data_IF_670810432918
#
_entry.id   IF_670810432918
#
_cell.length_a   1.000
_cell.length_b   1.000
_cell.length_c   1.000
_cell.angle_alpha   90.00
_cell.angle_beta   90.00
_cell.angle_gamma   90.00
#
_symmetry.space_group_name_H-M   'P 1'
#
loop_
_entity.id
_entity.type
_entity.pdbx_description
1 polymer ?
#
# COMPACT_ATOMS: atom_id res chain seq x y z
N UNK A 1 -1.56 -0.07 -19.40
CA UNK A 1 -0.79 -0.31 -18.01
C UNK A 1 -1.17 0.69 -17.24
N UNK A 2 -2.16 0.58 -16.13
CA UNK A 2 -2.24 1.34 -15.06
C UNK A 2 -0.70 1.60 -14.04
N UNK A 3 -0.02 2.94 -13.79
CA UNK A 3 0.37 3.24 -12.82
C UNK A 3 0.43 3.91 -12.05
N UNK A 4 0.75 2.91 -10.76
CA UNK A 4 0.19 3.32 -9.45
C UNK A 4 0.70 4.70 -9.42
N UNK A 5 0.66 5.46 -8.61
CA UNK A 5 0.87 6.30 -7.82
C UNK A 5 2.27 6.43 -6.67
N UNK A 6 2.95 7.41 -6.79
CA UNK A 6 3.90 7.72 -5.59
C UNK A 6 3.41 7.92 -4.00
N UNK A 7 2.34 7.91 -3.78
CA UNK A 7 2.06 8.66 -2.58
C UNK A 7 2.49 7.68 -1.24
N UNK A 8 2.64 6.39 -1.64
CA UNK A 8 2.88 5.52 -0.73
C UNK A 8 4.70 5.53 -0.06
N UNK A 9 5.26 5.62 -1.26
CA UNK A 9 6.92 6.39 -1.01
C UNK A 9 7.23 7.49 -0.52
N UNK A 10 5.97 8.56 -1.28
CA UNK A 10 6.17 10.05 -0.38
C UNK A 10 5.71 10.54 1.16
N UNK A 11 5.16 9.72 1.43
CA UNK A 11 4.65 9.42 3.15
C UNK A 11 5.20 9.74 4.12
N UNK A 12 5.73 10.68 4.79
CA UNK A 12 6.62 11.15 6.02
C UNK A 12 6.39 10.17 6.58
N UNK A 13 5.26 9.45 7.51
CA UNK A 13 5.43 8.45 8.37
C UNK A 13 5.95 7.07 8.00
N UNK A 14 6.12 7.31 7.02
CA UNK A 14 6.87 5.87 6.36
C UNK A 14 7.73 6.04 6.25
N UNK A 15 8.60 7.00 5.55
CA UNK A 15 9.81 7.24 5.80
C UNK A 15 10.78 7.57 7.23
N UNK A 16 9.80 8.16 8.18
CA UNK A 16 10.16 7.99 9.36
C UNK A 16 10.53 6.85 10.49
N UNK A 17 9.58 6.00 9.93
CA UNK A 17 9.76 4.58 10.69
C UNK A 17 10.56 3.38 9.79
N UNK A 18 10.65 3.67 8.32
CA UNK A 18 12.04 3.38 7.40
C UNK A 18 13.09 3.42 8.18
N UNK A 19 13.01 4.53 8.25
CA UNK A 19 14.77 5.40 9.11
C UNK A 19 14.92 4.51 10.11
N UNK A 20 13.91 4.56 11.06
CA UNK A 20 14.23 4.69 12.61
C UNK A 20 14.12 3.06 12.68
N UNK A 21 14.15 2.30 11.68
CA UNK A 21 14.04 0.64 11.43
C UNK A 21 15.11 0.18 11.10
N UNK A 22 15.61 0.89 9.94
CA UNK A 22 17.03 0.50 8.85
C UNK A 22 16.66 -0.16 8.10
N UNK A 23 15.03 0.15 7.67
CA UNK A 23 14.45 -0.71 6.77
C UNK A 23 14.11 -0.23 5.56
N UNK A 24 13.78 -0.22 4.62
CA UNK A 24 12.90 0.27 3.12
C UNK A 24 11.44 0.55 3.20
N UNK A 25 11.30 1.64 2.71
CA UNK A 25 9.94 1.40 3.01
C UNK A 25 9.03 0.52 2.26
N UNK A 26 9.28 -0.29 1.75
CA UNK A 26 8.45 -1.26 1.11
C UNK A 26 8.31 -2.02 2.17
N UNK A 27 9.90 -2.68 2.89
CA UNK A 27 9.84 -3.38 3.99
C UNK A 27 8.62 -3.12 5.37
N UNK A 28 8.54 -2.49 5.16
CA UNK A 28 7.86 -1.53 6.44
C UNK A 28 6.16 -1.57 6.08
N UNK A 29 5.83 -1.53 4.55
CA UNK A 29 4.38 -1.40 3.87
C UNK A 29 4.09 -3.21 4.12
N UNK A 30 5.50 -3.86 3.06
CA UNK A 30 4.83 -5.57 3.41
C UNK A 30 4.54 -6.09 5.06
N UNK A 31 5.47 -5.51 6.02
CA UNK A 31 5.40 -5.92 7.00
C UNK A 31 4.30 -5.72 7.83
N UNK A 32 3.55 -4.39 7.54
CA UNK A 32 2.20 -3.72 7.89
C UNK A 32 1.14 -4.67 7.58
N UNK A 33 0.70 -5.10 6.30
CA UNK A 33 -0.14 -5.43 5.44
C UNK A 33 -0.17 -7.45 6.01
N UNK A 34 0.51 -7.78 6.39
CA UNK A 34 1.68 -9.47 6.81
C UNK A 34 0.85 -8.95 8.67
N UNK A 35 1.23 -8.31 9.40
CA UNK A 35 0.46 -8.13 10.85
C UNK A 35 -0.39 -7.92 10.86
N UNK A 36 -1.75 -8.08 9.39
CA UNK A 36 -3.06 -7.35 9.31
C UNK A 36 -3.67 -8.37 9.01
N UNK A 37 -2.76 -9.50 9.01
CA UNK A 37 -3.56 -10.76 8.58
C UNK A 37 -3.68 -11.14 7.29
N UNK A 38 -3.45 -10.06 6.16
CA UNK A 38 -3.52 -10.08 4.97
C UNK A 38 -2.11 -10.75 4.22
N UNK A 39 -2.70 -11.17 3.10
CA UNK A 39 -1.93 -12.13 1.97
C UNK A 39 -1.07 -11.19 0.85
N UNK A 40 0.02 -10.59 0.85
CA UNK A 40 0.28 -9.85 0.17
C UNK A 40 0.71 -10.25 -1.15
N UNK A 41 0.75 -9.66 -2.96
CA UNK A 41 0.87 -9.97 -4.18
C UNK A 41 1.77 -8.99 -4.29
N UNK A 42 3.11 -9.33 -4.61
CA UNK A 42 4.58 -8.15 -4.77
C UNK A 42 4.53 -8.78 -6.36
N UNK A 43 4.92 -7.76 -7.26
CA UNK A 43 5.42 -7.88 -8.63
C UNK A 43 6.99 -7.22 -8.57
N UNK A 44 7.63 -8.19 -9.02
CA UNK A 44 8.88 -7.47 -9.30
C UNK A 44 9.95 -8.45 -10.17
N UNK A 45 10.44 -7.51 -11.41
CA UNK A 45 11.27 -8.58 -12.29
C UNK A 45 12.79 -8.44 -11.81
N UNK A 46 13.24 -7.55 -10.80
CA UNK A 46 14.20 -7.64 -10.28
C UNK A 46 14.66 -8.67 -9.09
N UNK A 47 15.82 -8.93 -9.10
CA UNK A 47 15.67 -10.69 -8.12
C UNK A 47 16.26 -10.13 -6.82
N UNK A 48 16.90 -8.99 -6.25
CA UNK A 48 17.13 -8.31 -5.35
C UNK A 48 16.04 -8.07 -4.29
N UNK A 49 15.52 -7.09 -5.38
CA UNK A 49 14.28 -6.76 -4.87
C UNK A 49 12.95 -7.74 -4.74
N UNK A 50 12.93 -8.95 -5.09
CA UNK A 50 12.68 -10.39 -5.12
C UNK A 50 12.41 -10.96 -3.74
N UNK A 51 13.85 -11.02 -3.42
CA UNK A 51 14.68 -11.29 -2.16
C UNK A 51 14.44 -10.40 -0.49
N UNK A 52 14.62 -8.87 -0.95
CA UNK A 52 13.73 -8.29 -0.15
C UNK A 52 12.67 -8.52 0.24
N UNK A 53 11.33 -8.64 -0.79
CA UNK A 53 10.58 -8.56 -0.26
C UNK A 53 9.84 -9.88 0.69
N UNK A 54 11.04 -10.94 0.38
CA UNK A 54 10.68 -11.70 1.51
C UNK A 54 11.18 -11.68 2.82
N UNK A 55 12.27 -10.73 3.36
CA UNK A 55 12.77 -10.75 4.13
C UNK A 55 12.04 -9.51 5.21
N UNK A 56 10.93 -9.74 5.60
CA UNK A 56 9.57 -9.62 5.95
C UNK A 56 9.32 -10.37 7.82
N UNK A 57 9.96 -11.49 7.68
CA UNK A 57 9.13 -12.40 8.59
C UNK A 57 10.10 -12.63 9.88
N UNK A 58 11.12 -11.90 9.73
CA UNK A 58 12.18 -11.59 11.26
C UNK A 58 11.58 -11.22 11.92
N UNK A 59 11.20 -10.49 11.97
CA UNK A 59 11.31 -9.08 12.55
C UNK A 59 9.27 -8.34 12.89
N UNK A 60 9.07 -7.21 13.70
CA UNK A 60 7.84 -6.87 14.03
C UNK A 60 7.76 -5.32 14.14
N UNK A 61 6.80 -5.13 13.66
CA UNK A 61 6.80 -3.30 13.89
C UNK A 61 6.35 -3.26 15.62
N UNK A 62 7.04 -1.95 16.08
CA UNK A 62 6.09 -1.79 17.32
C UNK A 62 4.73 -1.05 17.64
N UNK A 63 4.47 -1.26 18.70
CA UNK A 63 2.68 -1.03 18.71
C UNK A 63 2.94 0.59 18.44
N UNK A 64 3.91 1.90 18.56
CA UNK A 64 4.18 2.80 18.20
C UNK A 64 4.15 3.02 16.74
N UNK A 65 4.81 2.75 16.08
CA UNK A 65 4.92 2.12 14.64
C UNK A 65 3.38 1.96 14.34
N UNK A 66 2.84 0.68 14.28
CA UNK A 66 1.54 0.61 14.00
C UNK A 66 0.55 1.88 14.42
N UNK A 67 0.54 2.14 15.46
CA UNK A 67 -0.35 3.50 16.07
C UNK A 67 -0.02 4.98 15.32
N UNK A 68 1.47 5.07 14.38
CA UNK A 68 1.60 5.79 13.65
C UNK A 68 0.86 5.74 12.55
N UNK A 69 0.92 4.40 11.65
CA UNK A 69 0.48 3.86 10.78
C UNK A 69 -1.07 4.27 10.36
N UNK A 70 -1.89 3.71 11.98
CA UNK A 70 -3.46 3.88 11.74
C UNK A 70 -3.83 5.38 11.17
N UNK A 71 -2.69 6.32 11.52
CA UNK A 71 -3.46 7.48 11.04
C UNK A 71 -2.82 8.41 10.25
N UNK A 72 -2.05 7.44 9.05
CA UNK A 72 -2.28 7.52 7.57
C UNK A 72 -3.66 7.69 7.13
N UNK A 73 -3.69 8.99 6.34
CA UNK A 73 -4.80 9.45 5.78
C UNK A 73 -5.46 7.92 4.19
N UNK A 74 -6.48 7.00 4.62
CA UNK A 74 -6.95 6.18 3.48
C UNK A 74 -7.23 7.03 2.17
N UNK A 75 -6.57 6.20 1.18
CA UNK A 75 -7.26 6.77 -0.06
C UNK A 75 -7.19 5.42 -1.30
N UNK A 76 -7.89 5.23 -2.30
CA UNK A 76 -7.97 4.08 -3.29
C UNK A 76 -6.53 4.45 -4.29
N UNK A 77 -5.89 3.56 -4.19
CA UNK A 77 -4.64 3.88 -5.53
C UNK A 77 -5.17 3.89 -6.87
N UNK A 78 -6.14 3.00 -7.29
CA UNK A 78 -6.87 2.62 -8.42
C UNK A 78 -8.44 3.26 -8.09
N UNK A 79 -8.65 4.07 -8.62
CA UNK A 79 -10.29 4.15 -8.60
C UNK A 79 -11.10 3.69 -9.97
N UNK A 80 -10.83 2.93 -10.47
CA UNK A 80 -10.95 2.44 -11.56
C UNK A 80 -12.13 2.96 -12.65
N UNK A 81 -11.38 4.63 -12.59
CA UNK A 81 -12.15 5.33 -13.79
C UNK A 81 -12.15 4.57 -14.95
N UNK A 82 -11.52 3.85 -15.65
CA UNK A 82 -11.66 3.26 -17.31
C UNK A 82 -12.84 2.54 -17.16
N UNK A 83 -13.28 2.41 -15.86
CA UNK A 83 -14.57 1.24 -16.42
C UNK A 83 -15.67 1.64 -15.57
N UNK A 84 -15.87 3.35 -15.87
CA UNK A 84 -16.43 4.23 -15.21
C UNK A 84 -17.32 4.74 -16.97
N UNK A 85 -18.43 4.90 -17.64
CA UNK A 85 -19.52 5.36 -18.48
C UNK A 85 -20.33 5.90 -18.29
N UNK A 86 -21.07 7.20 -18.74
CA UNK A 86 -22.40 7.64 -19.05
C UNK A 86 -23.17 6.34 -19.23
N UNK A 87 -23.04 5.79 -20.10
CA UNK A 87 -23.57 4.37 -20.84
C UNK A 87 -23.31 3.60 -21.29
N UNK A 88 -22.35 3.09 -19.80
CA UNK A 88 -21.77 2.04 -18.68
C UNK A 88 -23.04 1.45 -17.97
N UNK A 89 -23.00 0.09 -17.10
CA UNK A 89 -23.13 -0.36 -16.06
C UNK A 89 -23.15 0.97 -15.15
N UNK A 90 -21.74 1.69 -14.93
CA UNK A 90 -21.55 2.25 -13.70
C UNK A 90 -21.49 3.97 -14.73
N UNK A 91 -21.94 4.79 -13.58
CA UNK A 91 -21.85 6.08 -13.95
C UNK A 91 -20.89 7.10 -13.71
N UNK A 92 -20.93 6.62 -12.67
CA UNK A 92 -19.69 7.29 -11.48
C UNK A 92 -18.73 6.37 -10.93
N UNK A 93 -17.19 6.78 -10.29
CA UNK A 93 -16.63 6.59 -9.45
C UNK A 93 -17.27 6.03 -8.27
N UNK A 94 -17.68 6.71 -7.79
CA UNK A 94 -18.67 6.32 -6.27
C UNK A 94 -19.57 5.59 -6.85
N UNK A 95 -20.17 5.45 -7.63
CA UNK A 95 -21.27 4.39 -8.04
C UNK A 95 -20.98 2.95 -8.29
N UNK A 96 -19.57 2.73 -8.91
CA UNK A 96 -18.73 1.56 -8.91
C UNK A 96 -17.92 0.76 -7.86
N UNK A 97 -17.77 1.91 -6.42
CA UNK A 97 -17.55 1.41 -5.33
C UNK A 97 -18.50 1.21 -4.32
N UNK A 98 -19.56 1.76 -4.75
CA UNK A 98 -20.81 1.74 -3.63
C UNK A 98 -20.74 3.04 -2.32
N UNK A 99 -20.06 3.84 -3.02
CA UNK A 99 -19.81 4.75 -1.98
C UNK A 99 -18.73 4.89 -1.27
N UNK A 100 -17.88 4.17 -1.11
CA UNK A 100 -16.40 3.71 -0.65
C UNK A 100 -15.26 4.54 -1.13
N UNK A 101 -15.17 5.55 -1.60
CA UNK A 101 -14.33 6.23 -2.54
C UNK A 101 -13.10 6.62 -1.43
#
# INVERSE_FOLDING_TARGET
MLWGTNNVMECQVLKEIAAARGKSIAHICLRWVHEQGVSVLVKSFNKERIKQNLDIFDWKLSQEDLKRMSQIPQQRACVAAAFVSEKGPYKSVDEFWDGEI
#
